data_IF_665259904716
#
_entry.id   IF_665259904716
#
_cell.length_a   1.000
_cell.length_b   1.000
_cell.length_c   1.000
_cell.angle_alpha   90.00
_cell.angle_beta   90.00
_cell.angle_gamma   90.00
#
_symmetry.space_group_name_H-M   'P 1'
#
loop_
_entity.id
_entity.type
_entity.pdbx_description
1 polymer ?
#
# COMPACT_ATOMS: atom_id res chain seq x y z
N UNK A 1 10.40 7.56 1.88
CA UNK A 1 10.10 8.45 0.75
C UNK A 1 11.34 9.04 -0.09
N UNK A 2 10.95 9.49 -1.09
CA UNK A 2 11.94 10.01 -2.17
C UNK A 2 11.10 11.19 -2.80
N UNK A 3 11.06 12.05 -2.48
CA UNK A 3 11.18 13.20 -3.59
C UNK A 3 11.67 13.75 -4.83
N UNK A 4 11.21 13.56 -6.06
CA UNK A 4 12.38 13.71 -6.97
C UNK A 4 11.46 15.11 -7.98
N UNK A 5 12.74 16.08 -8.05
CA UNK A 5 12.59 17.56 -8.29
C UNK A 5 13.93 17.73 -9.63
N UNK A 6 13.36 17.16 -10.96
CA UNK A 6 13.93 17.39 -12.24
C UNK A 6 15.15 16.06 -11.40
N UNK A 7 16.89 16.79 -11.43
CA UNK A 7 17.98 15.92 -10.70
C UNK A 7 17.69 16.09 -9.31
N UNK A 8 17.14 16.58 -8.47
CA UNK A 8 17.07 16.92 -7.40
C UNK A 8 16.62 15.70 -6.47
N UNK A 9 17.28 15.18 -5.80
CA UNK A 9 16.76 13.95 -4.94
C UNK A 9 16.43 14.30 -3.39
N UNK A 10 15.62 14.43 -2.69
CA UNK A 10 15.25 14.70 -1.46
C UNK A 10 14.38 13.25 -0.40
N UNK A 11 14.95 12.93 0.98
CA UNK A 11 14.37 11.90 1.33
C UNK A 11 13.71 12.78 2.49
N UNK A 12 12.22 12.89 1.77
CA UNK A 12 11.45 13.24 2.96
C UNK A 12 10.41 12.59 4.02
N UNK A 13 10.76 11.43 4.29
CA UNK A 13 10.32 10.87 4.98
C UNK A 13 10.47 9.10 5.11
N UNK A 14 10.00 7.81 6.03
CA UNK A 14 9.89 6.94 5.67
C UNK A 14 9.07 6.18 6.92
N UNK A 15 8.63 4.84 6.70
CA UNK A 15 7.84 4.24 7.52
C UNK A 15 8.37 2.55 7.62
N UNK A 16 8.59 1.59 8.54
CA UNK A 16 8.59 0.46 9.01
C UNK A 16 7.74 -0.71 8.89
N UNK A 17 6.73 0.18 7.98
CA UNK A 17 5.58 -1.02 7.71
C UNK A 17 6.05 -1.46 6.04
N UNK A 18 5.90 -3.02 5.68
CA UNK A 18 6.62 -2.96 4.24
C UNK A 18 6.08 -4.72 3.82
N UNK A 19 7.12 -5.09 3.18
CA UNK A 19 7.27 -6.79 2.80
C UNK A 19 7.01 -7.37 4.32
N UNK A 20 8.28 -7.33 4.84
CA UNK A 20 8.72 -7.58 6.58
C UNK A 20 7.42 -7.78 7.60
N UNK A 21 6.42 -7.13 7.73
CA UNK A 21 5.56 -6.34 8.33
C UNK A 21 4.29 -7.49 7.49
N UNK A 22 3.92 -8.18 6.11
CA UNK A 22 3.50 -8.46 5.86
C UNK A 22 3.29 -9.93 6.16
N UNK A 23 4.69 -10.14 6.26
CA UNK A 23 4.88 -11.68 6.64
C UNK A 23 5.02 -12.39 7.65
N UNK A 24 5.43 -10.65 8.67
CA UNK A 24 5.70 -11.10 9.88
C UNK A 24 3.98 -11.06 10.36
N UNK A 25 2.76 -10.40 10.51
CA UNK A 25 1.72 -10.94 10.93
C UNK A 25 1.36 -11.58 10.33
N UNK A 26 1.33 -12.50 8.89
CA UNK A 26 0.95 -13.53 8.36
C UNK A 26 1.14 -14.99 9.23
N UNK A 27 2.64 -14.80 9.59
CA UNK A 27 3.16 -16.05 10.25
C UNK A 27 1.79 -16.08 11.97
N UNK A 28 1.71 -14.95 12.35
CA UNK A 28 1.41 -14.45 13.50
C UNK A 28 0.08 -15.31 13.49
N UNK A 29 -0.74 -14.30 12.62
CA UNK A 29 -2.42 -14.67 12.63
C UNK A 29 -3.12 -15.90 11.60
N UNK A 30 -2.11 -15.84 10.45
CA UNK A 30 -2.40 -16.99 10.02
C UNK A 30 -1.61 -18.14 9.93
N UNK A 31 -0.50 -18.47 10.73
CA UNK A 31 0.67 -19.32 10.87
C UNK A 31 1.17 -19.90 9.95
N UNK A 32 0.93 -18.93 8.49
CA UNK A 32 1.98 -18.98 7.19
C UNK A 32 3.07 -17.72 7.26
N UNK A 33 4.11 -18.13 6.42
CA UNK A 33 4.60 -16.96 6.17
C UNK A 33 4.92 -17.32 4.85
N UNK A 34 4.43 -18.27 3.66
CA UNK A 34 3.98 -17.82 2.37
C UNK A 34 3.27 -16.71 1.44
N UNK A 35 3.56 -15.99 1.05
CA UNK A 35 3.53 -14.65 0.61
C UNK A 35 1.99 -14.46 -0.76
N UNK A 36 2.58 -16.05 -1.69
CA UNK A 36 1.41 -16.32 -2.26
C UNK A 36 0.63 -17.05 -2.02
N UNK A 37 0.68 -17.81 -1.39
CA UNK A 37 -0.51 -18.32 -0.11
C UNK A 37 -1.34 -17.27 0.33
N UNK A 38 -1.03 -16.22 1.15
CA UNK A 38 -1.52 -14.88 1.57
C UNK A 38 -2.25 -14.10 1.01
N UNK A 39 -1.07 -14.06 -0.43
CA UNK A 39 -2.04 -12.99 -1.51
C UNK A 39 -3.52 -13.94 -2.15
N UNK A 40 -3.17 -15.44 -2.23
CA UNK A 40 -4.38 -16.33 -2.56
C UNK A 40 -5.68 -16.20 -2.06
N UNK A 41 -5.21 -16.53 -0.45
CA UNK A 41 -6.59 -16.15 0.74
C UNK A 41 -6.87 -14.94 0.46
N UNK A 42 -6.02 -13.77 0.18
CA UNK A 42 -6.73 -12.40 0.26
C UNK A 42 -7.15 -12.19 -1.28
N UNK A 43 -7.24 -12.72 -1.72
CA UNK A 43 -8.58 -12.66 -3.41
C UNK A 43 -9.67 -13.22 -3.20
N UNK A 44 -9.88 -14.25 -2.35
CA UNK A 44 -11.30 -14.58 -1.63
C UNK A 44 -11.95 -14.01 -0.68
N UNK A 45 -11.05 -13.17 0.52
CA UNK A 45 -10.99 -11.99 1.43
C UNK A 45 -12.16 -11.10 1.76
N UNK A 46 -12.86 -10.87 2.18
CA UNK A 46 -13.64 -9.42 2.45
C UNK A 46 -13.09 -8.81 3.58
N UNK A 47 -12.38 -7.61 3.11
CA UNK A 47 -11.74 -6.25 3.55
C UNK A 47 -13.00 -6.13 4.81
N UNK A 48 -14.10 -5.90 4.14
CA UNK A 48 -15.44 -4.84 4.79
C UNK A 48 -15.47 -5.74 6.20
N UNK A 49 -15.29 -7.02 6.28
CA UNK A 49 -15.35 -8.13 7.69
C UNK A 49 -14.25 -7.73 8.88
N UNK A 50 -13.23 -7.12 8.21
CA UNK A 50 -12.45 -6.89 9.12
C UNK A 50 -11.90 -5.18 9.63
N UNK A 51 -12.13 -4.48 8.33
CA UNK A 51 -12.06 -3.12 8.50
C UNK A 51 -13.45 -2.58 8.98
N UNK A 52 -13.57 -1.42 9.60
CA UNK A 52 -14.58 -0.18 9.98
C UNK A 52 -14.13 0.32 8.91
N UNK A 53 -15.75 0.29 8.26
CA UNK A 53 -15.54 2.04 6.90
C UNK A 53 -16.51 3.30 7.87
N UNK A 54 -16.36 4.09 7.32
CA UNK A 54 -17.03 5.15 7.79
C UNK A 54 -18.52 5.02 8.08
N UNK A 55 -19.14 4.20 6.68
CA UNK A 55 -20.24 3.79 6.99
C UNK A 55 -21.00 3.07 8.15
N UNK A 56 -20.10 2.58 8.43
CA UNK A 56 -20.53 2.11 9.90
C UNK A 56 -20.54 2.50 11.36
N UNK A 57 -20.11 4.16 11.10
CA UNK A 57 -20.02 5.02 12.17
C UNK A 57 -20.58 5.87 11.89
N UNK A 58 -21.33 6.45 10.62
CA UNK A 58 -21.88 7.20 10.15
C UNK A 58 -22.94 7.26 8.95
N UNK A 59 -24.33 7.64 8.53
CA UNK A 59 -24.71 7.06 7.57
C UNK A 59 -24.82 7.91 6.37
N UNK A 60 -23.93 9.13 6.65
CA UNK A 60 -23.87 10.58 5.67
C UNK A 60 -22.45 10.80 5.36
N UNK A 61 -22.08 10.54 3.75
CA UNK A 61 -20.52 11.06 2.64
C UNK A 61 -20.08 12.24 3.84
N UNK A 62 -19.32 12.39 3.91
CA UNK A 62 -18.34 14.05 4.25
C UNK A 62 -18.43 14.23 2.75
N UNK A 63 -18.16 15.27 2.29
CA UNK A 63 -17.58 16.17 0.80
C UNK A 63 -16.70 15.44 0.28
N UNK A 64 -15.53 14.89 1.00
CA UNK A 64 -14.33 14.50 0.97
C UNK A 64 -13.89 12.85 1.38
N UNK A 65 -15.09 12.25 2.02
CA UNK A 65 -14.86 11.42 2.28
C UNK A 65 -15.76 10.06 2.02
N UNK A 66 -15.69 9.34 1.13
CA UNK A 66 -17.06 7.95 1.33
C UNK A 66 -17.08 7.33 2.09
N UNK A 67 -18.33 6.85 2.31
CA UNK A 67 -18.63 5.86 3.48
C UNK A 67 -18.17 4.25 3.22
N UNK A 68 -17.49 3.98 2.15
CA UNK A 68 -16.47 3.03 2.00
C UNK A 68 -15.03 3.57 2.50
N UNK A 69 -14.45 4.82 2.69
CA UNK A 69 -13.57 4.56 3.19
C UNK A 69 -13.12 4.28 4.76
N UNK A 70 -11.98 3.46 4.95
CA UNK A 70 -11.38 2.64 6.20
C UNK A 70 -11.54 3.54 7.00
N UNK A 71 -12.06 3.57 8.29
CA UNK A 71 -12.18 4.28 9.41
C UNK A 71 -10.94 4.07 9.82
N UNK A 72 -11.00 2.31 10.01
CA UNK A 72 -9.94 1.76 11.24
C UNK A 72 -9.80 0.29 10.71
N UNK A 73 -8.16 0.15 10.83
CA UNK A 73 -7.79 -0.90 9.94
C UNK A 73 -7.76 -1.92 10.89
N UNK A 74 -8.77 -3.14 10.79
CA UNK A 74 -8.66 -4.15 11.40
C UNK A 74 -9.77 -3.54 12.80
N UNK A 75 -10.28 -2.36 12.40
CA UNK A 75 -11.31 -2.30 13.29
C UNK A 75 -12.64 -3.09 13.63
N UNK A 76 -13.28 -4.26 13.15
CA UNK A 76 -14.41 -4.81 12.93
C UNK A 76 -13.94 -6.77 12.97
N UNK A 77 -12.24 -6.63 13.50
CA UNK A 77 -11.75 -8.24 13.18
C UNK A 77 -11.96 -8.66 14.53
N UNK A 78 -12.98 -9.90 14.84
CA UNK A 78 -13.56 -10.36 15.91
C UNK A 78 -12.90 -11.95 15.53
N UNK A 79 -13.37 -12.98 16.48
CA UNK A 79 -12.91 -14.11 16.54
C UNK A 79 -13.34 -15.52 15.39
N UNK A 80 -14.15 -14.73 14.90
CA UNK A 80 -15.08 -15.93 13.54
C UNK A 80 -14.74 -15.21 12.55
N UNK A 81 -13.72 -14.13 12.26
CA UNK A 81 -13.17 -13.55 10.82
C UNK A 81 -12.31 -15.12 10.10
N UNK A 82 -12.80 -14.81 8.94
CA UNK A 82 -11.84 -16.06 8.30
C UNK A 82 -10.57 -15.61 7.88
N UNK A 83 -9.98 -16.66 7.68
CA UNK A 83 -8.62 -16.40 7.20
C UNK A 83 -7.78 -15.55 6.00
N UNK A 84 -9.16 -15.79 4.98
CA UNK A 84 -9.32 -15.07 3.62
C UNK A 84 -9.16 -13.47 4.32
N UNK A 85 -10.35 -12.89 5.38
CA UNK A 85 -10.72 -12.13 5.53
C UNK A 85 -9.16 -11.48 6.29
N UNK A 86 -8.84 -11.98 7.21
CA UNK A 86 -8.02 -11.48 8.00
C UNK A 86 -6.75 -11.13 7.08
N UNK A 87 -5.94 -12.51 5.98
CA UNK A 87 -5.31 -12.47 4.66
C UNK A 87 -5.61 -10.98 3.93
N UNK A 88 -6.59 -10.70 3.76
CA UNK A 88 -7.08 -9.35 2.78
C UNK A 88 -6.80 -8.17 3.98
N UNK A 89 -7.21 -8.31 5.27
CA UNK A 89 -7.05 -7.46 5.94
C UNK A 89 -5.70 -7.24 6.23
N UNK A 90 -4.60 -8.01 6.37
CA UNK A 90 -2.76 -7.78 6.19
C UNK A 90 -3.07 -7.10 5.00
N UNK A 91 -2.75 -7.44 3.95
CA UNK A 91 -2.70 -6.60 3.09
C UNK A 91 -2.84 -5.59 2.77
N UNK A 92 -4.32 -5.27 2.96
CA UNK A 92 -4.74 -3.40 2.78
C UNK A 92 -3.87 -2.57 3.92
N UNK A 93 -3.98 -3.26 4.89
CA UNK A 93 -3.22 -2.71 6.29
C UNK A 93 -1.74 -2.11 5.88
N UNK A 94 -1.01 -2.76 5.63
CA UNK A 94 0.31 -2.45 4.69
C UNK A 94 0.96 -1.52 3.50
N UNK A 95 -0.86 -1.72 2.61
CA UNK A 95 -0.43 -0.96 1.31
C UNK A 95 -1.14 0.53 1.50
N UNK A 96 -2.20 0.57 2.47
CA UNK A 96 -2.94 1.30 3.20
C UNK A 96 -2.13 2.73 3.67
N UNK A 97 -1.58 1.97 4.63
CA UNK A 97 -0.72 2.58 5.27
C UNK A 97 0.76 3.09 4.76
N UNK A 98 1.19 2.42 3.99
CA UNK A 98 2.45 2.83 2.81
C UNK A 98 1.47 3.92 1.56
N UNK A 99 0.44 3.84 1.47
CA UNK A 99 -0.23 5.01 0.68
C UNK A 99 -0.71 6.14 1.13
N UNK A 100 -0.92 5.80 2.44
CA UNK A 100 -1.49 7.09 2.98
C UNK A 100 -0.05 8.15 3.69
N UNK A 101 0.62 7.45 3.94
CA UNK A 101 2.05 7.77 4.65
C UNK A 101 2.65 8.81 3.27
N UNK A 102 2.76 8.06 2.22
CA UNK A 102 3.27 8.43 0.92
C UNK A 102 2.42 10.00 0.74
N UNK A 103 1.15 10.00 0.54
CA UNK A 103 0.27 11.27 0.24
C UNK A 103 0.79 12.14 1.54
N UNK A 104 0.19 11.64 2.46
CA UNK A 104 0.66 12.57 3.80
C UNK A 104 2.08 13.39 3.69
N UNK A 105 3.21 12.48 3.29
CA UNK A 105 4.38 13.29 3.03
C UNK A 105 4.70 14.20 2.09
N UNK A 106 3.29 14.12 1.24
CA UNK A 106 4.00 15.08 0.04
C UNK A 106 2.71 16.21 -0.12
N UNK A 107 1.67 16.12 1.06
CA UNK A 107 1.22 17.27 1.76
C UNK A 107 2.08 18.38 1.82
N UNK A 108 0.85 19.68 1.50
CA UNK A 108 1.17 21.44 0.82
C UNK A 108 2.73 21.46 0.16
N UNK A 109 2.93 20.20 -1.32
CA UNK A 109 3.54 19.98 -1.72
C UNK A 109 2.74 20.22 -3.22
N UNK A 110 3.10 20.63 -4.38
CA UNK A 110 2.30 20.87 -5.79
C UNK A 110 2.18 18.56 -6.07
N UNK A 111 2.74 17.55 -5.77
CA UNK A 111 3.56 16.28 -5.97
C UNK A 111 1.24 15.53 -6.07
N UNK A 112 1.09 15.28 -7.14
CA UNK A 112 0.08 14.55 -6.98
C UNK A 112 0.25 13.03 -7.74
N UNK A 113 1.48 13.02 -8.48
CA UNK A 113 2.44 11.64 -8.86
C UNK A 113 2.94 10.72 -7.47
N UNK A 114 2.90 9.75 -7.66
CA UNK A 114 3.42 8.78 -6.83
C UNK A 114 3.72 7.43 -7.27
N UNK A 115 5.20 7.26 -7.40
CA UNK A 115 5.83 6.43 -8.47
C UNK A 115 5.65 5.15 -6.87
N UNK A 116 5.57 3.91 -6.75
CA UNK A 116 5.24 2.60 -6.38
C UNK A 116 6.46 1.39 -7.06
N UNK A 117 7.48 1.16 -6.08
CA UNK A 117 8.53 0.38 -6.58
C UNK A 117 8.11 -0.82 -5.75
N UNK A 118 9.04 -1.52 -5.89
CA UNK A 118 9.44 -3.05 -5.33
C UNK A 118 8.65 -4.53 -5.04
N UNK A 119 9.12 -5.13 -4.32
CA UNK A 119 8.21 -6.52 -4.71
C UNK A 119 6.52 -6.44 -4.10
N UNK A 120 6.25 -5.73 -3.25
CA UNK A 120 4.61 -5.16 -2.78
C UNK A 120 3.90 -4.75 -3.76
N UNK A 121 3.93 -4.30 -4.96
CA UNK A 121 4.18 -3.96 -6.01
C UNK A 121 2.71 -5.03 -6.88
N UNK A 122 3.35 -6.57 -6.98
CA UNK A 122 3.04 -7.86 -7.39
C UNK A 122 1.74 -8.12 -6.60
N UNK A 123 1.53 -7.81 -5.57
CA UNK A 123 0.05 -8.01 -4.57
C UNK A 123 -0.83 -7.78 -5.54
N UNK A 124 -1.85 -8.82 -6.56
CA UNK A 124 -3.12 -8.54 -6.98
C UNK A 124 -3.58 -7.22 -6.42
N UNK A 125 -4.09 -7.08 -5.50
CA UNK A 125 -4.88 -6.37 -4.26
C UNK A 125 -4.34 -4.69 -4.45
N UNK A 126 -3.18 -4.83 -4.82
CA UNK A 126 -2.09 -3.09 -5.24
C UNK A 126 -3.45 -2.28 -6.08
N UNK A 127 -3.78 -2.94 -7.25
CA UNK A 127 -4.23 -2.35 -8.43
C UNK A 127 -5.55 -1.40 -7.89
N UNK A 128 -6.38 -2.94 -6.81
CA UNK A 128 -7.85 -2.29 -6.19
C UNK A 128 -7.71 -0.90 -5.16
N UNK A 129 -6.70 -1.27 -3.83
CA UNK A 129 -6.40 -0.75 -3.00
C UNK A 129 -5.97 0.91 -3.36
N UNK A 130 -4.91 0.62 -4.37
CA UNK A 130 -4.72 2.49 -4.76
C UNK A 130 -5.31 3.14 -5.72
N UNK A 131 -6.48 2.39 -6.26
CA UNK A 131 -7.50 3.25 -7.20
C UNK A 131 -8.56 3.77 -6.18
N UNK A 132 -8.78 2.77 -4.80
CA UNK A 132 -9.68 3.51 -4.15
C UNK A 132 -8.91 4.86 -3.68
N UNK A 133 -7.39 4.64 -3.08
CA UNK A 133 -7.09 6.05 -2.48
C UNK A 133 -6.69 6.89 -3.29
N UNK A 134 -6.14 7.00 -4.62
CA UNK A 134 -6.78 7.71 -5.72
C UNK A 134 -7.31 8.73 -5.62
N UNK A 135 -8.92 8.06 -5.44
CA UNK A 135 -10.10 8.78 -5.21
C UNK A 135 -10.05 9.52 -4.21
N UNK A 136 -9.62 8.60 -2.91
CA UNK A 136 -10.13 9.92 -1.57
C UNK A 136 -9.02 10.91 -1.79
N UNK A 137 -7.93 10.74 -1.98
CA UNK A 137 -7.03 11.74 -1.93
C UNK A 137 -6.71 12.87 -3.15
N UNK A 138 -7.12 12.36 -4.07
CA UNK A 138 -7.10 13.28 -5.58
C UNK A 138 -6.02 13.23 -6.00
N UNK A 139 -5.09 12.12 -6.34
CA UNK A 139 -3.67 11.84 -6.50
C UNK A 139 -3.42 10.75 -7.49
N UNK A 140 -2.68 10.26 -7.98
CA UNK A 140 -2.54 9.63 -8.94
C UNK A 140 -1.21 8.03 -8.33
N UNK A 141 -1.12 7.17 -8.33
CA UNK A 141 -0.21 6.14 -7.93
C UNK A 141 0.09 5.02 -9.05
N UNK A 142 1.36 5.50 -9.49
CA UNK A 142 2.09 4.50 -10.79
C UNK A 142 3.17 3.61 -10.08
N UNK A 143 2.31 2.40 -11.19
CA UNK A 143 3.50 1.04 -10.24
C UNK A 143 4.24 1.51 -12.19
N UNK A 144 4.99 1.53 -12.10
CA UNK A 144 5.68 1.12 -13.67
C UNK A 144 6.31 -0.55 -14.09
N UNK A 145 5.94 -1.01 -15.39
CA UNK A 145 6.71 -2.00 -15.76
C UNK A 145 8.20 -2.59 -14.63
N UNK A 146 8.30 -4.13 -14.20
CA UNK A 146 9.51 -4.32 -13.98
C UNK A 146 9.71 -3.52 -12.26
N UNK A 147 8.71 -3.08 -11.47
CA UNK A 147 8.70 -2.42 -10.29
C UNK A 147 9.73 -2.69 -9.45
N UNK A 148 9.51 -4.35 -9.13
CA UNK A 148 10.10 -4.70 -8.13
C UNK A 148 11.44 -4.67 -8.50
N UNK A 149 12.29 -4.62 -9.93
CA UNK A 149 13.38 -4.70 -10.24
C UNK A 149 14.14 -2.99 -10.34
N UNK A 150 13.44 -2.42 -10.30
CA UNK A 150 13.40 -0.89 -10.64
C UNK A 150 15.11 -0.49 -9.65
N UNK A 151 15.07 -0.81 -8.30
CA UNK A 151 16.40 -0.61 -7.75
C UNK A 151 17.95 -1.21 -8.20
N UNK A 152 17.75 -2.30 -8.62
CA UNK A 152 18.30 -2.94 -9.09
C UNK A 152 19.08 -2.37 -10.37
N UNK A 153 17.73 -2.18 -11.27
CA UNK A 153 18.30 -1.86 -12.54
C UNK A 153 18.99 -0.31 -12.38
N UNK A 154 18.55 0.94 -11.56
CA UNK A 154 19.20 1.78 -11.30
C UNK A 154 20.74 1.87 -10.36
N UNK A 155 21.02 0.91 -9.85
CA UNK A 155 22.42 0.38 -9.92
C UNK A 155 23.24 0.05 -10.45
N UNK A 156 22.84 -0.78 -11.70
CA UNK A 156 23.24 -0.84 -12.48
C UNK A 156 23.57 0.22 -13.55
N UNK A 157 22.39 0.57 -13.59
CA UNK A 157 22.76 1.74 -14.98
C UNK A 157 23.83 3.30 -14.06
N UNK A 158 23.81 3.27 -13.19
CA UNK A 158 24.39 4.10 -12.25
C UNK A 158 26.14 3.74 -12.44
N UNK A 159 26.34 2.39 -12.03
CA UNK A 159 27.88 2.27 -12.36
C UNK A 159 27.70 1.85 -13.77
N UNK A 160 27.28 1.93 -14.67
CA UNK A 160 27.87 1.79 -16.34
C UNK A 160 28.35 3.20 -16.93
N UNK A 161 27.13 4.38 -16.21
CA UNK A 161 27.07 5.63 -16.34
C UNK A 161 28.57 6.68 -16.05
N UNK A 162 29.02 5.96 -14.25
CA UNK A 162 30.39 5.93 -13.67
C UNK A 162 31.88 5.57 -14.55
N UNK A 163 31.01 4.67 -15.46
CA UNK A 163 32.31 3.96 -16.16
C UNK A 163 32.85 4.49 -17.76
N UNK A 164 31.93 5.39 -18.39
CA UNK A 164 32.02 6.05 -19.66
C UNK A 164 31.46 7.35 -19.75
N UNK A 165 32.05 8.12 -18.72
CA UNK A 165 32.36 9.42 -18.31
C UNK A 165 33.51 9.95 -18.02
#
# INVERSE_FOLDING_TARGET
>A
FVKIDGDKVQHIGGLGIGGGTLQGLSRLLLKTHDIHQVSELAEKGDVTRVNLQIGDICNTALPDLPVSATASLFGKADSNASQEDIACGIIYTVLQTIGGAAVLSALNSPIKDFVLIGNLTQLPQCREVFSKMEAIYHVHFHIPPYAEYRTAIGAALAYVKERQG
#
